data_IF_802646132881
#
_entry.id   IF_802646132881
#
_cell.length_a   1.000
_cell.length_b   1.000
_cell.length_c   1.000
_cell.angle_alpha   90.00
_cell.angle_beta   90.00
_cell.angle_gamma   90.00
#
_symmetry.space_group_name_H-M   'P 1'
#
loop_
_entity.id
_entity.type
_entity.pdbx_description
1 polymer ?
#
# COMPACT_ATOMS: atom_id res chain seq x y z
N UNK A 1 -9.36 -51.97 -3.11
CA UNK A 1 -8.39 -50.77 -4.29
C UNK A 1 -8.52 -49.62 -3.55
N UNK A 2 -7.89 -48.49 -3.65
CA UNK A 2 -7.77 -47.18 -3.55
C UNK A 2 -8.45 -47.01 -1.79
N UNK A 3 -6.93 -47.64 -0.88
CA UNK A 3 -6.25 -46.73 -0.31
C UNK A 3 -5.53 -45.54 -1.23
N UNK A 4 -6.20 -44.73 -1.31
CA UNK A 4 -5.07 -43.44 -2.10
C UNK A 4 -5.48 -41.55 -0.52
N UNK A 5 -4.41 -41.70 0.17
CA UNK A 5 -3.86 -40.46 0.44
C UNK A 5 -4.54 -39.25 1.24
N UNK A 6 -4.30 -39.91 2.58
CA UNK A 6 -4.65 -38.30 3.43
C UNK A 6 -3.15 -38.31 4.14
N UNK A 7 -1.98 -37.98 3.84
CA UNK A 7 -1.12 -37.33 4.41
C UNK A 7 -1.56 -35.74 4.50
N UNK A 8 -1.63 -35.27 5.52
CA UNK A 8 -1.24 -33.55 5.49
C UNK A 8 -0.66 -33.21 6.97
N UNK A 9 0.42 -33.52 7.55
CA UNK A 9 0.79 -32.75 8.39
C UNK A 9 0.95 -31.53 8.28
N UNK A 10 0.08 -31.06 9.34
CA UNK A 10 -0.06 -29.50 9.33
C UNK A 10 0.21 -29.15 10.86
N UNK A 11 2.02 -28.76 11.05
CA UNK A 11 2.24 -28.45 11.80
C UNK A 11 2.29 -26.91 11.55
N UNK A 12 0.65 -26.68 13.01
CA UNK A 12 0.40 -25.14 12.94
C UNK A 12 1.07 -24.42 14.14
N UNK A 13 1.75 -23.66 13.50
CA UNK A 13 3.06 -23.21 14.05
C UNK A 13 2.41 -21.42 14.56
N UNK A 14 1.71 -21.59 15.52
CA UNK A 14 1.50 -20.45 16.06
C UNK A 14 2.40 -18.69 16.43
N UNK A 15 2.18 -18.18 15.20
CA UNK A 15 3.71 -16.92 15.06
C UNK A 15 2.28 -15.98 15.31
N UNK A 16 2.59 -15.57 16.64
CA UNK A 16 2.61 -14.12 17.03
C UNK A 16 2.86 -13.27 16.31
N UNK A 17 2.29 -12.24 16.23
CA UNK A 17 2.27 -10.71 14.83
C UNK A 17 3.58 -10.42 15.56
N UNK A 18 4.82 -10.96 15.16
CA UNK A 18 6.01 -9.87 15.03
C UNK A 18 5.90 -8.54 14.58
N UNK A 19 6.37 -7.74 14.67
CA UNK A 19 6.50 -6.27 14.34
C UNK A 19 6.89 -6.55 13.55
N UNK A 20 6.49 -5.92 12.08
CA UNK A 20 6.94 -5.71 10.53
C UNK A 20 8.13 -5.47 11.14
N UNK A 21 9.63 -6.37 10.28
CA UNK A 21 10.72 -5.56 10.09
C UNK A 21 10.95 -4.45 8.75
N UNK A 22 11.73 -3.60 9.28
CA UNK A 22 12.24 -2.42 8.95
C UNK A 22 11.72 -2.67 7.43
N UNK A 23 12.43 -3.81 6.78
CA UNK A 23 12.80 -3.92 5.43
C UNK A 23 11.00 -4.43 4.76
N UNK A 24 10.05 -4.90 5.91
CA UNK A 24 8.63 -4.94 5.51
C UNK A 24 8.07 -3.57 5.23
N UNK A 25 8.47 -2.84 6.00
CA UNK A 25 7.59 -1.89 6.30
C UNK A 25 7.84 -0.95 4.53
N UNK A 26 9.54 -0.93 4.60
CA UNK A 26 9.62 -0.36 3.58
C UNK A 26 9.14 -0.74 2.08
N UNK A 27 9.40 -2.60 2.28
CA UNK A 27 8.68 -2.55 0.58
C UNK A 27 7.13 -2.52 0.78
N UNK A 28 6.31 -2.14 2.05
CA UNK A 28 4.78 -1.92 1.71
C UNK A 28 4.88 -0.26 1.28
N UNK A 29 5.63 0.64 2.21
CA UNK A 29 5.63 1.90 1.47
C UNK A 29 5.97 2.04 0.11
N UNK A 30 6.80 1.01 -0.55
CA UNK A 30 7.61 1.27 -1.93
C UNK A 30 5.65 0.73 -3.01
N UNK A 31 5.67 -0.53 -2.07
CA UNK A 31 4.32 -1.28 -2.84
C UNK A 31 3.04 -0.27 -2.99
N UNK A 32 2.63 0.37 -1.78
CA UNK A 32 2.01 1.85 -1.90
C UNK A 32 2.22 2.90 -2.85
N UNK A 33 3.73 3.56 -3.15
CA UNK A 33 4.00 4.14 -3.43
C UNK A 33 3.48 4.05 -5.59
N UNK A 34 3.93 2.84 -5.11
CA UNK A 34 3.73 2.33 -6.72
C UNK A 34 2.64 1.42 -7.15
N UNK A 35 1.31 1.69 -6.65
CA UNK A 35 -0.33 1.03 -6.21
C UNK A 35 -0.43 -0.07 -6.25
N UNK A 36 0.74 -0.88 -5.67
CA UNK A 36 0.47 -1.81 -5.76
C UNK A 36 0.15 -2.09 -4.21
N UNK A 37 -1.23 -1.71 -3.55
CA UNK A 37 -1.72 -1.88 -2.45
C UNK A 37 -1.99 -3.48 -1.88
N UNK A 38 -1.87 -4.04 -1.10
CA UNK A 38 -2.45 -5.13 -0.87
C UNK A 38 -3.63 -5.42 -0.53
N UNK A 39 -4.26 -6.50 -1.16
CA UNK A 39 -5.67 -6.61 -0.61
C UNK A 39 -6.15 -6.26 0.67
N UNK A 40 -5.06 -6.88 1.77
CA UNK A 40 -5.33 -6.36 3.22
C UNK A 40 -5.31 -4.65 3.34
N UNK A 41 -4.83 -3.83 2.96
CA UNK A 41 -4.78 -2.08 3.25
C UNK A 41 -6.01 -2.14 2.14
N UNK A 42 -6.29 -2.65 1.09
CA UNK A 42 -7.84 -2.14 0.14
C UNK A 42 -8.52 -3.06 1.22
N UNK A 43 -8.48 -4.17 1.54
CA UNK A 43 -9.98 -4.19 2.66
C UNK A 43 -10.21 -3.94 3.58
N UNK A 44 -9.28 -3.58 4.27
CA UNK A 44 -9.96 -1.95 5.42
C UNK A 44 -10.31 -0.93 4.56
N UNK A 45 -9.75 -0.46 3.82
CA UNK A 45 -10.04 0.89 3.43
C UNK A 45 -11.32 0.85 2.54
N UNK A 46 -11.59 0.19 2.19
CA UNK A 46 -12.79 -0.27 1.27
C UNK A 46 -14.32 -1.11 2.51
N UNK A 47 -13.97 -1.40 3.37
CA UNK A 47 -14.32 -1.87 5.17
C UNK A 47 -15.07 -0.55 5.59
N UNK A 48 -14.43 0.31 5.43
CA UNK A 48 -14.67 1.87 5.86
C UNK A 48 -16.21 2.26 5.17
N UNK A 49 -16.98 3.19 6.03
CA UNK A 49 -18.12 3.44 5.82
C UNK A 49 -18.74 4.35 4.88
N UNK A 50 -17.00 4.83 4.10
CA UNK A 50 -17.61 5.86 2.92
C UNK A 50 -16.33 6.08 2.45
N UNK A 51 -16.06 6.07 0.99
CA UNK A 51 -14.78 6.41 0.16
C UNK A 51 -14.83 7.60 -0.47
N UNK A 52 -15.37 8.76 0.70
CA UNK A 52 -15.02 10.07 0.25
C UNK A 52 -14.09 10.36 1.14
N UNK A 53 -13.42 10.25 2.12
CA UNK A 53 -11.81 10.59 2.62
C UNK A 53 -10.82 10.43 1.64
N UNK A 54 -11.12 9.16 1.40
CA UNK A 54 -10.08 8.90 0.10
C UNK A 54 -9.49 9.80 -1.36
N UNK A 55 -10.76 10.22 -2.13
CA UNK A 55 -10.90 11.13 -3.11
C UNK A 55 -10.84 12.26 -2.37
N UNK A 56 -11.03 13.42 -1.22
CA UNK A 56 -10.35 14.45 -1.00
C UNK A 56 -8.75 14.26 -0.43
N UNK A 57 -8.02 13.15 0.66
CA UNK A 57 -6.82 13.13 0.32
C UNK A 57 -6.27 13.20 -1.15
N UNK A 58 -6.49 12.28 -1.85
CA UNK A 58 -6.02 12.24 -3.01
C UNK A 58 -6.47 13.34 -4.13
N UNK A 59 -7.30 14.29 -4.08
CA UNK A 59 -7.75 15.62 -5.08
C UNK A 59 -6.29 16.79 -3.72
N UNK A 60 -6.17 16.51 -2.91
CA UNK A 60 -5.51 17.57 -2.02
C UNK A 60 -3.86 17.14 -2.70
N UNK A 61 -3.23 15.87 -2.33
CA UNK A 61 -2.01 15.67 -2.91
C UNK A 61 -2.09 16.04 -4.49
N UNK A 62 -2.71 15.67 -5.33
CA UNK A 62 -2.60 15.68 -6.77
C UNK A 62 -2.94 17.52 -6.73
N UNK A 63 -3.16 18.45 -6.01
CA UNK A 63 -3.14 19.49 -5.92
C UNK A 63 -1.60 20.28 -5.44
N UNK A 64 -1.30 19.56 -4.75
CA UNK A 64 -0.10 19.79 -4.00
C UNK A 64 1.39 19.14 -5.25
N UNK A 65 1.09 18.22 -5.77
CA UNK A 65 1.90 17.74 -6.58
C UNK A 65 2.14 18.60 -8.17
N UNK A 66 0.84 19.08 -8.71
CA UNK A 66 0.71 19.79 -9.62
C UNK A 66 1.15 21.27 -9.08
N UNK A 67 0.96 21.65 -8.03
CA UNK A 67 1.91 22.77 -7.34
C UNK A 67 3.51 22.49 -7.57
N UNK A 68 3.71 21.84 -7.19
CA UNK A 68 5.40 21.67 -6.66
C UNK A 68 5.78 21.49 -8.46
N UNK A 69 5.69 20.87 -9.12
CA UNK A 69 5.92 20.65 -10.61
C UNK A 69 5.54 22.34 -11.11
N UNK A 70 4.66 23.00 -10.84
CA UNK A 70 4.61 24.66 -11.56
C UNK A 70 5.96 25.19 -10.76
N UNK A 71 6.32 25.15 -9.31
CA UNK A 71 6.99 25.77 -8.51
C UNK A 71 8.31 25.44 -9.26
N UNK A 72 8.60 23.93 -9.24
CA UNK A 72 9.85 23.32 -10.03
C UNK A 72 9.93 24.32 -11.47
N UNK A 73 9.53 24.54 -12.54
CA UNK A 73 9.14 24.44 -13.73
C UNK A 73 9.75 26.45 -13.73
N UNK A 74 8.70 26.79 -13.02
CA UNK A 74 9.45 28.78 -12.36
C UNK A 74 10.64 28.67 -11.97
N UNK A 75 11.41 27.86 -11.32
CA UNK A 75 12.63 27.69 -10.44
C UNK A 75 13.83 27.79 -11.59
N UNK A 76 13.35 26.57 -12.80
CA UNK A 76 14.34 26.44 -13.89
C UNK A 76 13.87 27.67 -14.98
N UNK A 77 13.46 27.82 -15.18
CA UNK A 77 12.61 29.14 -16.12
C UNK A 77 13.01 29.98 -15.78
N UNK A 78 13.29 30.38 -14.49
CA UNK A 78 13.86 31.75 -13.77
C UNK A 78 15.58 31.94 -13.71
N UNK A 79 15.34 30.51 -14.04
CA UNK A 79 17.81 30.28 -13.92
C UNK A 79 17.73 30.44 -15.49
N UNK A 80 16.78 30.57 -16.45
CA UNK A 80 17.51 30.51 -18.17
C UNK A 80 17.53 32.00 -18.13
#
# INVERSE_FOLDING_TARGET
MTDVAKNKNKNSKNEKPRSPGVLKITQSILAGAFGVQSNKNRQEDFSSHSPAPYIVAGLIFTGLFVGGLILVVNLVLSGQ
#
